data_IF_895469130149
#
_entry.id   IF_895469130149
#
_cell.length_a   1.000
_cell.length_b   1.000
_cell.length_c   1.000
_cell.angle_alpha   90.00
_cell.angle_beta   90.00
_cell.angle_gamma   90.00
#
_symmetry.space_group_name_H-M   'P 1'
#
loop_
_entity.id
_entity.type
_entity.pdbx_description
1 polymer ?
#
# COMPACT_ATOMS: atom_id res chain seq x y z
N UNK A 1 7.04 -11.75 -37.73
CA UNK A 1 6.37 -12.25 -36.66
C UNK A 1 7.25 -11.94 -35.66
N UNK A 2 7.26 -10.73 -34.76
CA UNK A 2 7.89 -10.64 -33.21
C UNK A 2 7.23 -9.59 -32.75
N UNK A 3 6.07 -9.97 -32.50
CA UNK A 3 5.60 -8.53 -31.03
C UNK A 3 6.16 -8.07 -30.02
N UNK A 4 6.84 -7.31 -29.67
CA UNK A 4 6.78 -7.23 -28.46
C UNK A 4 5.97 -5.96 -28.20
N UNK A 5 5.22 -6.36 -27.49
CA UNK A 5 3.75 -5.70 -26.88
C UNK A 5 4.50 -4.78 -26.00
N UNK A 6 4.02 -3.59 -26.26
CA UNK A 6 3.96 -2.64 -25.52
C UNK A 6 3.78 -3.01 -23.51
N UNK A 7 4.56 -3.07 -22.82
CA UNK A 7 4.13 -3.65 -21.62
C UNK A 7 2.74 -2.79 -20.82
N UNK A 8 1.74 -3.08 -20.71
CA UNK A 8 0.81 -2.42 -20.35
C UNK A 8 1.06 -1.99 -19.24
N UNK A 9 0.90 -0.23 -19.38
CA UNK A 9 0.82 0.79 -18.33
C UNK A 9 -0.37 0.47 -17.65
N UNK A 10 -1.45 -0.61 -17.17
CA UNK A 10 -2.11 -0.72 -16.38
C UNK A 10 -2.19 0.31 -14.72
N UNK A 11 -2.69 1.78 -15.43
CA UNK A 11 -2.62 2.85 -14.53
C UNK A 11 -2.80 3.20 -13.13
N UNK A 12 -2.14 4.05 -12.74
CA UNK A 12 -2.45 4.61 -11.62
C UNK A 12 -3.16 4.93 -11.18
N UNK A 13 -3.83 3.48 -10.13
CA UNK A 13 -5.08 4.18 -9.56
C UNK A 13 -5.28 4.43 -8.08
N UNK A 14 -4.64 6.25 -8.26
CA UNK A 14 -4.93 6.90 -6.97
C UNK A 14 -5.87 6.26 -5.51
N UNK A 15 -5.21 5.54 -4.37
CA UNK A 15 -5.86 5.55 -3.28
C UNK A 15 -5.22 7.19 -2.41
N UNK A 16 -6.25 7.61 -2.24
CA UNK A 16 -6.27 8.46 -1.53
C UNK A 16 -7.11 7.93 -0.44
N UNK A 17 -6.49 7.06 0.75
CA UNK A 17 -6.99 6.81 1.81
C UNK A 17 -6.36 7.50 3.01
N UNK A 18 -7.06 7.93 3.59
CA UNK A 18 -6.38 8.53 5.09
C UNK A 18 -7.13 7.09 5.65
N UNK A 19 -5.97 6.57 6.06
CA UNK A 19 -6.08 5.14 7.05
C UNK A 19 -5.81 5.48 8.21
N UNK A 20 -5.24 5.91 8.63
CA UNK A 20 -5.46 6.62 10.57
C UNK A 20 -6.01 8.40 10.28
N UNK A 21 -7.06 8.52 11.21
CA UNK A 21 -7.59 9.69 11.85
C UNK A 21 -7.48 10.76 11.17
N UNK A 22 -8.73 11.63 11.32
CA UNK A 22 -8.63 13.46 10.87
C UNK A 22 -6.99 13.73 11.23
N UNK A 23 -6.38 14.55 10.37
CA UNK A 23 -5.17 15.16 10.42
C UNK A 23 -3.60 14.47 10.32
N UNK A 24 -3.70 13.38 9.85
CA UNK A 24 -2.61 12.58 9.03
C UNK A 24 -2.78 12.98 7.70
N UNK A 25 -1.56 12.73 6.88
CA UNK A 25 -1.31 12.22 5.54
C UNK A 25 -0.88 11.00 5.15
N UNK A 26 -2.14 10.16 4.82
CA UNK A 26 -1.63 9.24 4.45
C UNK A 26 -0.94 8.93 2.83
N UNK A 27 0.20 8.52 2.57
CA UNK A 27 0.16 8.45 0.78
C UNK A 27 0.79 6.95 0.56
N UNK A 28 -0.03 6.12 -0.44
CA UNK A 28 0.58 5.03 -0.94
C UNK A 28 1.51 5.28 -2.20
N UNK A 29 2.46 5.03 -2.26
CA UNK A 29 3.13 4.61 -3.84
C UNK A 29 3.21 3.95 -4.90
N UNK A 30 3.59 2.70 -4.55
CA UNK A 30 3.23 1.08 -4.87
C UNK A 30 2.58 -0.09 -4.39
N UNK A 31 2.31 -0.88 -5.30
CA UNK A 31 1.50 -2.38 -4.79
C UNK A 31 2.49 -3.14 -5.74
N UNK A 32 2.41 -4.06 -4.72
CA UNK A 32 2.94 -6.16 -5.32
C UNK A 32 1.69 -6.74 -5.23
N UNK A 33 1.53 -7.64 -6.11
CA UNK A 33 1.08 -9.07 -5.99
C UNK A 33 2.12 -9.96 -5.75
N UNK A 34 1.75 -10.73 -4.11
CA UNK A 34 2.41 -11.34 -3.89
C UNK A 34 2.01 -12.91 -4.34
N UNK A 35 2.87 -14.14 -4.28
CA UNK A 35 2.71 -15.11 -5.14
C UNK A 35 1.28 -15.82 -4.35
N UNK A 36 1.07 -15.76 -3.22
CA UNK A 36 0.13 -16.29 -2.16
C UNK A 36 -1.56 -15.48 -2.75
N UNK A 37 -1.33 -14.51 -3.71
CA UNK A 37 -2.64 -13.41 -3.89
C UNK A 37 -2.87 -12.48 -2.80
N UNK A 38 -1.93 -11.95 -1.76
CA UNK A 38 -2.04 -11.28 -1.27
C UNK A 38 -1.50 -10.04 -1.87
N UNK A 39 -2.06 -8.29 -1.56
CA UNK A 39 -1.36 -7.32 -2.23
C UNK A 39 -0.89 -6.65 -1.02
N UNK A 40 0.98 -6.27 -1.03
CA UNK A 40 1.05 -5.54 -0.40
C UNK A 40 0.75 -4.16 -0.87
N UNK A 41 1.05 -2.69 0.06
CA UNK A 41 1.53 -1.55 -0.59
C UNK A 41 2.20 -0.92 0.23
N UNK A 42 3.12 -0.10 0.03
CA UNK A 42 4.29 0.46 0.14
C UNK A 42 3.97 2.17 0.47
N UNK A 43 4.25 3.25 1.56
CA UNK A 43 3.74 4.34 1.65
C UNK A 43 4.44 5.13 2.72
N UNK A 44 4.13 6.15 2.75
CA UNK A 44 4.63 6.97 3.66
C UNK A 44 3.01 7.61 5.20
N UNK A 45 3.10 7.41 5.91
CA UNK A 45 2.41 7.80 7.27
C UNK A 45 2.58 9.47 7.60
N UNK A 46 2.40 10.25 7.68
CA UNK A 46 2.50 11.47 8.33
C UNK A 46 2.24 11.87 9.39
N UNK A 47 3.05 12.09 10.70
CA UNK A 47 2.26 12.19 11.82
C UNK A 47 3.21 13.61 12.60
N UNK A 48 2.35 14.44 13.23
CA UNK A 48 3.68 15.51 13.93
C UNK A 48 4.70 15.97 12.45
N UNK A 49 4.25 16.24 11.34
CA UNK A 49 5.39 17.08 10.68
C UNK A 49 6.63 15.63 10.06
N UNK A 50 5.94 14.41 11.03
CA UNK A 50 7.17 13.79 10.14
C UNK A 50 6.79 12.48 9.51
N UNK A 51 7.75 11.87 8.64
CA UNK A 51 7.29 11.26 7.49
C UNK A 51 7.76 9.75 8.39
N UNK A 52 7.00 8.90 8.74
CA UNK A 52 7.25 7.39 8.75
C UNK A 52 6.67 6.54 7.75
N UNK A 53 7.73 5.11 7.41
CA UNK A 53 7.79 4.64 6.61
C UNK A 53 6.01 3.58 7.15
N UNK A 54 5.64 3.29 5.87
CA UNK A 54 3.87 2.54 5.70
C UNK A 54 4.06 0.98 4.92
N UNK A 55 3.27 0.28 5.44
CA UNK A 55 3.51 -1.16 4.79
C UNK A 55 2.05 -1.46 5.43
N UNK A 56 0.89 -1.30 3.97
CA UNK A 56 -0.31 -2.28 4.47
C UNK A 56 -0.76 -3.59 3.84
N UNK A 57 -0.75 -4.15 4.33
CA UNK A 57 -1.14 -5.92 3.44
C UNK A 57 -2.82 -6.33 3.29
N UNK A 58 -2.89 -6.86 1.80
CA UNK A 58 -4.53 -7.02 2.22
C UNK A 58 -4.66 -8.47 1.73
N UNK A 59 -5.55 -9.23 2.20
CA UNK A 59 -6.14 -10.22 1.66
C UNK A 59 -6.42 -10.17 0.35
N UNK A 60 -6.53 -11.45 -0.87
CA UNK A 60 -7.26 -11.28 -2.25
C UNK A 60 -8.45 -10.23 -2.25
N UNK A 61 -9.22 -10.43 -1.33
CA UNK A 61 -10.86 -9.92 -1.15
C UNK A 61 -10.57 -8.61 -0.81
N UNK A 62 -9.25 -8.00 -0.66
CA UNK A 62 -9.37 -6.58 -0.66
C UNK A 62 -9.03 -6.20 0.94
N UNK A 63 -9.80 -7.19 1.90
CA UNK A 63 -9.76 -6.98 3.07
C UNK A 63 -8.22 -6.96 4.08
N UNK A 64 -7.83 -6.27 4.99
CA UNK A 64 -6.54 -6.51 5.39
C UNK A 64 -6.01 -7.51 5.91
N UNK A 65 -5.17 -7.81 6.13
CA UNK A 65 -4.43 -8.90 6.82
C UNK A 65 -4.30 -8.89 7.99
N UNK A 66 -5.34 -9.75 8.69
CA UNK A 66 -4.94 -9.47 10.06
C UNK A 66 -3.65 -9.95 10.60
N UNK A 67 -3.24 -10.97 10.37
CA UNK A 67 -1.69 -11.18 10.57
C UNK A 67 -0.60 -10.77 10.15
N UNK A 68 -0.95 -10.00 9.09
CA UNK A 68 0.37 -8.64 9.25
C UNK A 68 0.45 -7.77 9.65
N UNK A 69 2.12 -7.46 10.78
CA UNK A 69 1.86 -6.33 11.35
C UNK A 69 0.47 -5.81 12.65
N UNK A 70 0.19 -4.96 12.65
CA UNK A 70 -0.92 -4.40 13.77
C UNK A 70 -2.03 -4.53 12.98
N UNK A 71 -2.74 -5.25 12.54
CA UNK A 71 -3.88 -5.46 11.97
C UNK A 71 -4.06 -5.11 10.25
N UNK A 72 -3.10 -5.55 9.36
CA UNK A 72 -2.36 -5.52 8.33
C UNK A 72 -2.02 -3.88 8.12
N UNK A 73 -1.32 -3.82 9.18
CA UNK A 73 -0.51 -2.44 9.00
C UNK A 73 0.90 -2.54 9.84
N UNK A 74 1.84 -1.94 8.92
CA UNK A 74 3.32 -1.63 9.69
C UNK A 74 3.50 -0.03 9.55
N UNK A 75 3.78 0.42 10.73
CA UNK A 75 4.17 1.53 10.36
C UNK A 75 4.80 2.27 11.87
N UNK A 76 6.14 1.74 11.34
CA UNK A 76 7.54 2.48 12.79
C UNK A 76 7.34 4.10 12.74
N UNK A 77 7.31 4.35 14.25
CA UNK A 77 7.62 5.99 14.45
C UNK A 77 8.80 5.87 15.45
N UNK A 78 9.24 6.95 14.66
CA UNK A 78 10.88 7.35 15.02
C UNK A 78 10.87 8.77 15.87
#
# INVERSE_FOLDING_TARGET
MHKAGWQDYLTSNIFIKDVFKEGDDDKLYKNQLLADGKILFTGTSYHDEKANPLLLQLNDDGTLDPAFGEGGVFSPRY
#
